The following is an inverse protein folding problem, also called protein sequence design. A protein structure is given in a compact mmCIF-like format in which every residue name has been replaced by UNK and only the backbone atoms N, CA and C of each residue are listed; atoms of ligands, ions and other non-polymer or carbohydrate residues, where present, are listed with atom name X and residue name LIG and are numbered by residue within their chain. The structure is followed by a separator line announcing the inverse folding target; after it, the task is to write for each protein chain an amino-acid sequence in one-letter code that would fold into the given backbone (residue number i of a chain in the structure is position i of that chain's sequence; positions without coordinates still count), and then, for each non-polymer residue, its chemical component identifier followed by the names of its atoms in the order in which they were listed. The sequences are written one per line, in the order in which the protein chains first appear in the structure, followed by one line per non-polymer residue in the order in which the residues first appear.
data_IF_636736288078
#
_entry.id   IF_636736288078
#
_cell.length_a   1.000
_cell.length_b   1.000
_cell.length_c   1.000
_cell.angle_alpha   90.00
_cell.angle_beta   90.00
_cell.angle_gamma   90.00
#
_symmetry.space_group_name_H-M   'P 1'
#
loop_
_entity.id
_entity.type
_entity.pdbx_description
1 polymer ?
#
# COMPACT_ATOMS: atom_id res chain seq x y z
N UNK A 1 32.25 39.38 9.79
CA UNK A 1 31.04 40.57 9.52
C UNK A 1 30.23 39.45 8.75
N UNK A 2 29.49 38.73 9.71
CA UNK A 2 28.11 38.46 8.87
C UNK A 2 27.18 39.61 8.35
N UNK A 3 26.90 40.09 7.02
CA UNK A 3 26.36 40.89 6.06
C UNK A 3 24.96 41.06 6.28
N UNK A 4 24.60 42.59 6.84
CA UNK A 4 23.08 42.88 7.41
C UNK A 4 21.93 41.92 6.40
N UNK A 5 22.62 41.35 5.28
CA UNK A 5 21.03 41.07 4.63
C UNK A 5 21.06 39.52 5.37
N UNK A 6 21.89 38.74 5.92
CA UNK A 6 21.80 37.42 5.97
C UNK A 6 20.41 37.36 7.42
N UNK A 7 20.89 38.38 8.29
CA UNK A 7 19.47 38.26 9.58
C UNK A 7 18.50 38.89 8.84
N UNK A 8 18.49 39.53 7.72
CA UNK A 8 16.34 39.69 7.04
C UNK A 8 16.31 38.47 6.36
N UNK A 9 17.10 37.52 5.45
CA UNK A 9 16.51 36.13 5.02
C UNK A 9 16.01 35.20 6.39
N UNK A 10 16.94 35.86 7.61
CA UNK A 10 16.16 34.30 8.59
C UNK A 10 14.94 34.93 9.06
N UNK A 11 14.89 36.10 9.71
CA UNK A 11 13.74 37.06 10.14
C UNK A 11 12.85 36.63 9.31
N UNK A 12 12.59 36.90 7.74
CA UNK A 12 11.86 36.04 6.69
C UNK A 12 11.11 34.86 6.79
N UNK A 13 11.63 33.62 6.90
CA UNK A 13 11.93 32.31 6.98
C UNK A 13 11.36 32.17 8.16
N UNK A 14 12.03 32.45 9.51
CA UNK A 14 11.29 32.51 10.62
C UNK A 14 9.11 32.93 10.64
N UNK A 15 9.16 34.13 10.20
CA UNK A 15 7.63 35.22 10.07
C UNK A 15 7.02 34.17 8.94
N UNK A 16 7.53 33.03 8.29
CA UNK A 16 6.63 32.50 7.50
C UNK A 16 6.40 30.89 7.89
N UNK A 17 7.37 30.33 8.76
CA UNK A 17 6.96 29.44 9.46
C UNK A 17 6.15 29.54 10.60
N UNK A 18 6.25 30.58 11.43
CA UNK A 18 4.88 31.59 12.36
C UNK A 18 3.75 31.63 11.70
N UNK A 19 3.37 32.25 10.62
CA UNK A 19 2.68 32.84 9.78
C UNK A 19 2.04 31.41 9.13
N UNK A 20 2.85 30.74 9.07
CA UNK A 20 2.39 29.08 8.51
C UNK A 20 1.17 28.24 10.16
N UNK A 21 1.96 28.54 10.56
CA UNK A 21 1.39 28.12 12.13
C UNK A 21 -0.10 28.66 12.62
N UNK A 22 0.22 29.83 12.32
CA UNK A 22 -0.83 31.01 12.57
C UNK A 22 -2.28 30.89 11.77
N UNK A 23 -2.18 30.12 10.98
CA UNK A 23 -3.51 29.38 9.80
C UNK A 23 -4.40 28.70 10.57
N UNK A 24 -5.11 29.29 11.42
CA UNK A 24 -5.93 27.94 12.46
C UNK A 24 -7.29 27.75 11.37
N UNK A 25 -7.63 28.25 10.15
CA UNK A 25 -8.20 27.98 9.05
C UNK A 25 -8.33 26.18 9.29
N UNK A 26 -9.87 25.94 9.53
CA UNK A 26 -9.94 24.34 8.63
C UNK A 26 -9.83 24.30 7.27
N UNK A 27 -8.53 23.42 7.04
CA UNK A 27 -8.49 22.78 5.28
C UNK A 27 -9.89 22.68 4.92
N UNK A 28 -10.66 22.65 4.43
CA UNK A 28 -11.78 22.27 4.31
C UNK A 28 -11.57 21.22 3.14
N UNK A 29 -10.92 19.75 3.59
CA UNK A 29 -11.05 18.69 3.23
C UNK A 29 -12.23 18.54 1.96
N UNK A 30 -12.49 18.62 0.88
CA UNK A 30 -13.22 18.28 0.19
C UNK A 30 -13.95 17.46 0.42
N UNK A 31 -15.18 16.67 0.26
CA UNK A 31 -15.77 15.17 0.28
C UNK A 31 -15.09 14.26 -0.11
N UNK A 32 -14.37 13.41 0.40
CA UNK A 32 -13.96 12.38 -0.47
C UNK A 32 -14.55 11.87 -1.26
N UNK A 33 -14.48 11.44 -2.49
CA UNK A 33 -14.85 10.66 -3.50
C UNK A 33 -15.05 9.08 -3.08
N UNK A 34 -16.14 8.49 -3.55
CA UNK A 34 -15.83 7.16 -3.65
C UNK A 34 -14.97 6.57 -4.02
N UNK A 35 -13.99 6.05 -3.52
CA UNK A 35 -13.20 5.00 -4.02
C UNK A 35 -13.69 3.76 -4.97
N UNK A 36 -13.13 4.28 -6.28
CA UNK A 36 -14.01 3.41 -7.61
C UNK A 36 -12.99 2.20 -7.74
N UNK A 37 -13.30 1.17 -7.39
CA UNK A 37 -12.69 -0.13 -7.45
C UNK A 37 -12.96 -0.78 -8.61
N UNK A 38 -11.89 -1.47 -9.41
CA UNK A 38 -12.28 -2.49 -10.31
C UNK A 38 -13.17 -3.69 -10.33
N UNK A 39 -13.61 -3.91 -8.68
CA UNK A 39 -14.47 -5.39 -8.13
C UNK A 39 -15.51 -4.65 -7.37
N UNK A 40 -14.32 -4.27 -5.98
CA UNK A 40 -15.20 -3.74 -4.53
C UNK A 40 -14.24 -2.87 -3.80
N UNK A 41 -15.37 -2.29 -3.24
CA UNK A 41 -14.43 -1.37 -2.39
C UNK A 41 -14.94 -2.07 -0.55
N UNK A 42 -13.98 -2.12 0.52
CA UNK A 42 -14.17 -2.35 1.61
C UNK A 42 -13.46 -1.20 2.47
N UNK A 43 -14.25 -1.23 3.66
CA UNK A 43 -13.90 -0.24 4.74
C UNK A 43 -12.75 -1.22 6.00
N UNK A 44 -11.37 -0.87 5.63
CA UNK A 44 -10.28 -1.51 6.54
C UNK A 44 -10.05 -0.58 7.90
N UNK A 45 -10.24 -1.51 8.94
CA UNK A 45 -9.66 -1.15 10.36
C UNK A 45 -8.48 -1.47 10.39
N UNK A 46 -7.22 -0.14 10.34
CA UNK A 46 -5.62 -0.53 10.60
C UNK A 46 -5.47 -0.56 12.15
N UNK A 47 -6.00 -1.79 12.91
CA UNK A 47 -6.19 -2.08 14.22
C UNK A 47 -5.26 -1.39 15.98
N UNK A 48 -5.47 0.06 14.98
CA UNK A 48 -4.83 0.75 16.35
C UNK A 48 -4.97 1.90 16.93
N UNK A 49 -6.23 1.09 17.99
CA UNK A 49 -6.93 2.01 18.92
C UNK A 49 -6.42 2.68 19.95
N UNK A 50 -5.02 2.71 19.92
CA UNK A 50 -4.37 3.04 21.53
C UNK A 50 -3.29 3.83 20.35
N UNK A 51 -3.13 4.02 19.01
CA UNK A 51 -2.01 5.08 18.94
C UNK A 51 -2.77 6.17 18.55
N UNK A 52 -2.47 7.51 19.22
CA UNK A 52 -3.08 8.92 19.23
C UNK A 52 -2.99 9.19 17.79
N UNK A 53 -3.72 9.19 17.15
CA UNK A 53 -4.16 9.57 15.82
C UNK A 53 -4.14 11.33 15.58
N UNK A 54 -3.22 12.19 14.61
CA UNK A 54 -3.00 13.52 14.98
C UNK A 54 -4.77 13.71 14.62
N UNK A 55 -5.65 14.44 15.23
CA UNK A 55 -7.13 14.46 15.00
C UNK A 55 -7.05 14.49 13.73
N UNK A 56 -8.35 13.42 13.13
CA UNK A 56 -8.47 13.13 11.97
C UNK A 56 -9.08 14.62 10.96
N UNK A 57 -8.53 15.40 10.21
CA UNK A 57 -8.25 16.08 9.80
C UNK A 57 -9.46 15.53 8.53
N UNK A 58 -9.60 14.64 8.35
CA UNK A 58 -10.50 14.17 6.96
C UNK A 58 -11.74 13.65 6.98
N UNK A 59 -12.32 13.60 8.43
CA UNK A 59 -13.86 13.64 8.60
C UNK A 59 -14.14 11.66 8.20
N UNK A 60 -12.86 11.02 7.56
CA UNK A 60 -13.32 9.50 7.61
C UNK A 60 -13.01 8.88 8.76
N UNK A 61 -13.72 7.78 8.86
CA UNK A 61 -14.10 7.83 10.62
C UNK A 61 -12.61 6.73 10.95
N UNK A 62 -12.61 6.05 11.87
CA UNK A 62 -11.70 4.96 11.85
C UNK A 62 -11.15 3.92 10.90
N UNK A 63 -12.06 4.01 10.21
CA UNK A 63 -12.48 2.90 8.84
C UNK A 63 -11.95 4.01 7.66
N UNK A 64 -11.51 3.25 6.49
CA UNK A 64 -10.28 3.61 5.55
C UNK A 64 -10.25 2.69 4.29
N UNK A 65 -10.96 3.70 3.00
CA UNK A 65 -11.05 2.32 1.68
C UNK A 65 -10.07 2.20 1.42
N UNK A 66 -10.52 0.96 0.62
CA UNK A 66 -9.14 0.23 -0.06
C UNK A 66 -9.84 -0.74 -1.39
N UNK A 67 -9.52 -1.17 -2.28
CA UNK A 67 -10.06 -2.10 -3.15
C UNK A 67 -9.61 -3.40 -2.90
N UNK A 68 -10.74 -4.52 -3.59
CA UNK A 68 -10.66 -5.76 -2.96
C UNK A 68 -11.56 -6.18 -4.11
N UNK A 69 -11.24 -8.03 -3.92
CA UNK A 69 -11.67 -8.83 -5.09
C UNK A 69 -13.23 -9.14 -5.11
N UNK A 70 -13.56 -8.87 -3.70
CA UNK A 70 -14.88 -9.78 -3.87
C UNK A 70 -14.92 -10.35 -2.70
N UNK A 71 -15.86 -11.63 -2.90
CA UNK A 71 -15.88 -12.57 -1.75
C UNK A 71 -15.47 -14.12 -2.26
N UNK A 72 -15.26 -13.91 -3.34
CA UNK A 72 -14.48 -15.20 -3.78
C UNK A 72 -12.69 -15.13 -3.09
N UNK A 73 -12.17 -14.25 -3.05
CA UNK A 73 -11.01 -14.27 -2.26
C UNK A 73 -10.85 -14.07 -0.88
N UNK A 74 -10.35 -15.38 -0.63
CA UNK A 74 -10.45 -15.43 0.95
C UNK A 74 -9.95 -14.23 1.92
N UNK A 75 -8.45 -13.62 1.41
CA UNK A 75 -8.12 -12.37 1.96
C UNK A 75 -9.02 -11.20 1.87
N UNK A 76 -9.72 -10.64 0.67
CA UNK A 76 -10.58 -9.88 0.46
C UNK A 76 -12.27 -9.83 1.41
N UNK A 77 -12.52 -11.25 1.05
CA UNK A 77 -13.68 -11.62 2.21
C UNK A 77 -13.58 -12.04 3.99
N UNK A 78 -12.30 -11.53 4.11
CA UNK A 78 -12.00 -11.45 5.62
C UNK A 78 -11.98 -10.04 5.76
N UNK A 79 -11.59 -8.88 5.12
CA UNK A 79 -11.16 -7.51 5.16
C UNK A 79 -12.39 -7.14 5.05
N UNK A 80 -13.63 -7.54 4.14
CA UNK A 80 -14.89 -7.32 3.87
C UNK A 80 -15.69 -7.42 5.18
N UNK A 81 -15.42 -8.52 6.10
CA UNK A 81 -16.53 -8.77 7.21
C UNK A 81 -15.63 -8.28 8.32
N UNK A 82 -14.40 -8.33 8.29
CA UNK A 82 -13.74 -7.67 10.19
C UNK A 82 -12.88 -6.44 10.17
N UNK A 83 -12.95 -5.88 8.78
CA UNK A 83 -12.55 -4.76 8.21
C UNK A 83 -10.70 -4.78 8.60
N UNK A 84 -10.27 -6.40 8.84
CA UNK A 84 -8.73 -6.43 9.31
C UNK A 84 -8.34 -7.76 8.20
N UNK A 85 -7.29 -7.66 7.81
CA UNK A 85 -6.04 -8.88 7.77
C UNK A 85 -5.22 -8.89 8.58
N UNK A 86 -5.15 -9.74 9.44
CA UNK A 86 -4.28 -10.34 10.33
C UNK A 86 -3.66 -9.17 11.00
N UNK A 87 -4.94 -8.75 11.60
CA UNK A 87 -4.60 -7.51 12.61
C UNK A 87 -3.88 -6.95 13.67
N UNK A 88 -3.45 -8.65 14.59
CA UNK A 88 -2.65 -8.22 15.80
C UNK A 88 -1.04 -7.98 14.88
N UNK A 89 -0.42 -8.58 13.43
CA UNK A 89 0.45 -8.32 13.01
C UNK A 89 0.55 -7.14 12.64
N UNK A 90 -0.38 -6.34 12.22
CA UNK A 90 -0.35 -5.32 11.36
C UNK A 90 -0.47 -3.64 12.57
N UNK A 91 -0.90 -4.80 13.84
CA UNK A 91 -0.65 -3.37 15.06
C UNK A 91 0.58 -3.61 15.51
N UNK A 92 1.53 -4.83 15.55
CA UNK A 92 2.96 -5.06 15.97
C UNK A 92 4.04 -4.16 14.14
N UNK A 93 3.92 -4.47 13.47
CA UNK A 93 4.29 -4.06 12.30
C UNK A 93 4.46 -2.59 12.07
N UNK A 94 3.09 -2.12 12.33
CA UNK A 94 3.60 -0.43 11.95
C UNK A 94 3.75 0.33 13.54
N UNK A 95 3.74 -0.17 14.68
CA UNK A 95 3.86 0.56 15.91
C UNK A 95 5.90 0.28 15.50
N UNK A 96 6.11 -0.65 15.36
CA UNK A 96 7.73 -0.62 14.89
C UNK A 96 8.49 0.03 14.17
N UNK A 97 7.84 0.35 12.90
CA UNK A 97 8.40 1.55 11.72
C UNK A 97 8.06 2.44 12.64
N UNK A 98 6.65 2.94 12.97
CA UNK A 98 7.20 4.45 13.60
C UNK A 98 8.02 4.38 14.52
N UNK A 99 8.64 3.70 15.39
CA UNK A 99 10.15 3.34 16.36
C UNK A 99 10.60 3.61 15.74
N UNK A 100 11.05 3.36 15.03
CA UNK A 100 12.76 2.87 13.68
C UNK A 100 12.59 4.15 13.45
N UNK A 101 11.80 4.53 12.14
CA UNK A 101 11.90 5.48 11.43
C UNK A 101 12.04 4.75 9.84
N UNK A 102 11.59 5.68 8.97
CA UNK A 102 12.09 5.29 7.36
C UNK A 102 11.09 4.75 6.77
N UNK A 103 10.94 3.80 5.70
CA UNK A 103 10.25 3.43 4.67
C UNK A 103 9.24 2.33 4.77
N UNK A 104 8.32 1.84 5.25
CA UNK A 104 7.56 1.05 5.18
C UNK A 104 7.91 0.16 3.80
N UNK A 105 8.34 -1.52 3.48
CA UNK A 105 8.65 -2.47 2.74
C UNK A 105 7.61 -3.47 2.29
N UNK A 106 6.79 -3.23 1.74
CA UNK A 106 5.72 -4.07 1.89
C UNK A 106 5.69 -5.19 0.63
N UNK A 107 6.57 -6.63 0.87
CA UNK A 107 7.06 -7.36 0.06
C UNK A 107 5.79 -8.67 0.05
N UNK A 108 5.33 -8.32 -1.87
CA UNK A 108 4.35 -9.10 -1.41
C UNK A 108 2.71 -8.34 -0.63
N UNK A 109 2.77 -7.59 -1.57
CA UNK A 109 1.85 -6.64 -0.71
C UNK A 109 0.60 -6.88 -1.21
N UNK A 110 0.23 -7.56 -1.75
CA UNK A 110 -1.14 -8.85 -2.32
C UNK A 110 -2.21 -7.02 -2.72
N UNK A 111 -3.22 -7.14 -2.22
CA UNK A 111 -3.88 -5.97 -2.43
C UNK A 111 -3.52 -5.14 -1.40
N UNK A 112 -2.68 -4.83 -0.87
CA UNK A 112 -2.87 -3.60 0.10
C UNK A 112 -2.64 -3.36 0.82
N UNK A 113 -2.96 -4.16 1.88
CA UNK A 113 -3.86 -3.86 3.01
C UNK A 113 -2.77 -3.57 4.37
N UNK A 114 -1.70 -4.15 4.38
CA UNK A 114 -0.64 -3.41 5.46
C UNK A 114 -0.28 -2.44 4.80
N UNK A 115 0.15 -2.10 3.23
CA UNK A 115 0.85 -0.72 2.73
C UNK A 115 -0.48 0.67 3.19
N UNK A 116 -1.62 0.12 3.20
CA UNK A 116 -2.53 0.69 3.45
C UNK A 116 -2.41 0.95 5.05
N UNK A 117 -2.55 0.54 5.66
CA UNK A 117 -2.29 0.83 7.28
C UNK A 117 -0.88 1.77 7.80
N UNK A 118 0.38 0.99 7.20
CA UNK A 118 0.96 1.84 7.57
C UNK A 118 1.53 3.18 6.41
N UNK A 119 0.53 3.61 5.26
CA UNK A 119 0.28 5.20 4.76
C UNK A 119 -0.60 5.67 5.90
N UNK A 120 -1.50 5.02 6.14
CA UNK A 120 -2.62 6.00 7.04
C UNK A 120 -1.73 6.31 8.26
N UNK A 121 -0.69 5.40 8.75
CA UNK A 121 -0.06 5.69 10.20
C UNK A 121 0.85 7.29 9.65
N UNK A 122 0.75 7.88 8.09
CA UNK A 122 1.86 8.88 7.84
C UNK A 122 3.23 8.23 7.79
N UNK A 123 3.66 6.78 7.40
CA UNK A 123 4.86 6.24 7.14
C UNK A 123 4.68 6.00 5.55
N UNK A 124 6.23 6.67 4.89
CA UNK A 124 6.43 6.01 3.93
C UNK A 124 5.94 4.68 3.51
N UNK A 125 5.41 4.38 2.24
CA UNK A 125 5.38 2.73 1.34
C UNK A 125 6.14 2.94 0.39
N UNK A 126 6.94 1.49 0.42
CA UNK A 126 7.19 0.85 -1.08
C UNK A 126 6.74 -0.46 -1.04
N UNK A 127 5.32 -0.62 -1.74
CA UNK A 127 4.71 -2.07 -1.93
C UNK A 127 4.94 -2.79 -2.79
N UNK A 128 5.40 -3.54 -3.20
CA UNK A 128 6.00 -4.79 -4.07
C UNK A 128 5.10 -5.68 -4.45
N UNK A 129 4.46 -5.70 -5.88
CA UNK A 129 3.71 -7.02 -5.72
C UNK A 129 3.55 -7.23 -7.37
N UNK A 130 3.68 -9.04 -7.00
CA UNK A 130 3.98 -9.76 -8.26
C UNK A 130 3.23 -9.85 -9.17
N UNK A 131 1.61 -10.16 -8.88
CA UNK A 131 0.69 -10.72 -9.57
C UNK A 131 -0.13 -9.60 -9.78
N UNK A 132 -0.63 -9.56 -11.37
CA UNK A 132 -1.24 -8.03 -11.87
C UNK A 132 -2.48 -7.59 -11.60
N UNK A 133 -3.58 -8.77 -11.03
CA UNK A 133 -4.50 -8.96 -10.85
C UNK A 133 -4.90 -8.00 -9.26
N UNK A 134 -3.71 -8.70 -8.26
CA UNK A 134 -3.51 -7.82 -7.28
C UNK A 134 -2.95 -6.44 -6.90
N UNK A 135 -2.15 -6.40 -7.45
CA UNK A 135 -1.67 -5.20 -8.12
C UNK A 135 -2.67 -4.26 -8.73
N UNK A 136 -3.52 -4.32 -9.40
CA UNK A 136 -4.30 -3.45 -10.01
C UNK A 136 -5.41 -2.88 -8.62
N UNK A 137 -5.53 -3.90 -8.02
CA UNK A 137 -6.36 -3.08 -6.85
C UNK A 137 -5.71 -2.30 -5.70
N UNK A 138 -4.05 -2.72 -5.23
CA UNK A 138 -3.40 -1.77 -4.75
C UNK A 138 -2.86 -0.60 -5.56
N UNK A 139 -3.01 -0.85 -6.76
CA UNK A 139 -2.55 0.70 -7.80
C UNK A 139 -3.66 1.33 -7.32
N UNK A 140 -5.00 1.11 -7.51
CA UNK A 140 -6.24 2.28 -7.88
C UNK A 140 -6.15 2.51 -6.32
N UNK A 141 -6.34 1.96 -5.09
CA UNK A 141 -6.23 1.82 -4.01
C UNK A 141 -5.28 2.81 -3.28
N UNK A 142 -4.12 3.14 -3.99
CA UNK A 142 -3.00 4.35 -3.28
C UNK A 142 -3.33 5.33 -4.47
N UNK A 143 -3.53 5.24 -5.58
CA UNK A 143 -3.60 6.10 -6.61
C UNK A 143 -5.21 7.30 -5.82
N UNK A 144 -6.00 6.69 -5.18
CA UNK A 144 -7.09 7.44 -4.85
C UNK A 144 -6.42 8.17 -3.57
N UNK A 145 -5.53 7.33 -2.57
CA UNK A 145 -4.94 8.11 -1.58
C UNK A 145 -3.93 9.00 -2.13
N UNK A 146 -3.42 8.94 -3.15
CA UNK A 146 -2.50 10.57 -3.32
C UNK A 146 -3.34 11.38 -4.31
N UNK A 147 -4.43 11.32 -4.18
CA UNK A 147 -5.23 12.55 -4.64
C UNK A 147 -5.53 13.81 -3.26
N UNK A 148 -5.66 12.84 -2.09
CA UNK A 148 -5.97 13.07 -0.76
C UNK A 148 -5.15 13.53 0.11
N UNK A 149 -3.71 12.67 -0.26
CA UNK A 149 -2.52 13.08 0.63
C UNK A 149 -1.19 13.34 -0.53
N UNK A 150 -1.04 14.00 -1.29
CA UNK A 150 -0.19 14.26 -2.10
C UNK A 150 1.37 14.59 -1.19
N UNK A 151 1.21 15.00 -0.25
CA UNK A 151 2.13 15.30 0.54
C UNK A 151 2.82 13.81 1.01
N UNK A 152 2.52 12.54 0.98
CA UNK A 152 3.23 11.35 1.55
C UNK A 152 3.89 10.15 0.34
N UNK A 153 4.10 9.84 0.52
CA UNK A 153 5.03 8.76 0.04
C UNK A 153 4.26 7.20 -0.18
N UNK A 154 3.89 6.68 -0.85
CA UNK A 154 3.62 5.71 -1.34
C UNK A 154 3.61 5.30 -2.90
N UNK A 155 4.82 4.69 -3.08
CA UNK A 155 5.00 4.04 -3.96
C UNK A 155 4.94 2.24 -4.75
N UNK A 156 4.69 2.16 -5.98
CA UNK A 156 4.22 0.80 -5.78
C UNK A 156 4.83 0.25 -7.16
N UNK A 157 5.07 -0.59 -6.94
CA UNK A 157 5.73 -1.15 -8.02
C UNK A 157 5.26 -3.04 -8.56
N UNK A 158 5.03 -3.20 -10.00
CA UNK A 158 4.41 -4.42 -9.72
C UNK A 158 5.52 -5.86 -10.64
N UNK A 159 6.31 -6.16 -9.63
CA UNK A 159 6.98 -6.76 -9.73
C UNK A 159 7.73 -8.38 -9.26
N UNK A 160 7.92 -9.61 -9.28
CA UNK A 160 8.39 -10.68 -8.73
C UNK A 160 9.44 -10.23 -7.95
N UNK A 161 9.53 -9.86 -6.91
CA UNK A 161 11.09 -9.66 -5.95
C UNK A 161 11.78 -11.13 -5.95
N UNK A 162 12.83 -11.12 -6.58
CA UNK A 162 14.46 -12.38 -6.31
C UNK A 162 15.85 -11.88 -6.11
N UNK A 163 16.44 -12.97 -5.70
CA UNK A 163 17.85 -12.80 -5.60
C UNK A 163 18.92 -12.73 -6.89
N UNK A 164 17.87 -12.91 -7.96
CA UNK A 164 18.35 -13.44 -8.99
C UNK A 164 17.46 -12.48 -10.49
N UNK A 165 17.88 -11.61 -10.75
CA UNK A 165 16.94 -10.64 -11.85
C UNK A 165 17.11 -11.39 -13.14
N UNK A 166 15.84 -11.02 -14.02
CA UNK A 166 15.55 -11.57 -15.68
C UNK A 166 14.79 -13.08 -15.55
N UNK A 167 14.55 -13.87 -14.15
CA UNK A 167 14.16 -15.23 -14.56
C UNK A 167 12.13 -14.96 -14.47
N UNK A 168 12.03 -15.72 -15.48
CA UNK A 168 10.70 -15.82 -15.65
C UNK A 168 9.86 -16.41 -14.42
N UNK A 169 8.96 -15.96 -14.43
CA UNK A 169 8.22 -17.02 -13.02
C UNK A 169 6.97 -17.00 -13.70
N UNK A 170 6.13 -17.97 -13.37
CA UNK A 170 4.53 -18.17 -13.85
C UNK A 170 4.24 -17.87 -12.21
N UNK A 171 2.98 -17.40 -12.52
CA UNK A 171 2.16 -16.90 -11.34
C UNK A 171 0.45 -17.52 -11.65
N UNK A 172 0.19 -18.27 -10.57
CA UNK A 172 -1.11 -18.61 -10.81
C UNK A 172 -1.50 -18.80 -8.99
N UNK A 173 -2.71 -17.48 -9.31
CA UNK A 173 -3.85 -18.01 -8.38
C UNK A 173 -4.52 -19.10 -7.91
N UNK A 174 -5.08 -19.14 -6.91
CA UNK A 174 -6.35 -20.45 -7.13
C UNK A 174 -7.60 -19.59 -6.98
N UNK A 175 -8.84 -20.41 -6.96
CA UNK A 175 -10.21 -19.74 -6.88
C UNK A 175 -10.73 -19.29 -6.00
N UNK A 176 -9.90 -19.82 -4.38
CA UNK A 176 -10.29 -19.07 -3.32
C UNK A 176 -9.24 -18.18 -2.83
N UNK A 177 -8.18 -18.00 -3.41
CA UNK A 177 -6.83 -17.25 -2.92
C UNK A 177 -6.29 -16.43 -4.08
N UNK A 178 -6.38 -15.37 -4.37
CA UNK A 178 -5.59 -14.90 -5.46
C UNK A 178 -4.95 -14.29 -4.92
N UNK A 179 -4.40 -14.14 -3.84
CA UNK A 179 -2.67 -13.85 -3.49
C UNK A 179 -1.84 -14.96 -3.11
N UNK A 180 -2.47 -16.39 -3.10
CA UNK A 180 -1.52 -17.29 -2.75
C UNK A 180 -0.73 -17.93 -3.95
N UNK A 181 0.38 -16.91 -4.25
CA UNK A 181 0.78 -17.57 -5.77
C UNK A 181 1.41 -18.11 -5.29
N UNK A 182 1.85 -19.35 -5.86
CA UNK A 182 3.07 -20.17 -5.99
C UNK A 182 3.96 -19.83 -7.18
N UNK A 183 4.96 -19.25 -7.17
CA UNK A 183 5.79 -19.33 -7.95
C UNK A 183 6.35 -20.31 -8.38
N UNK A 184 6.12 -20.71 -9.10
CA UNK A 184 6.67 -21.90 -9.86
C UNK A 184 7.71 -21.64 -10.81
N UNK A 185 8.82 -22.54 -11.21
CA UNK A 185 9.08 -23.03 -12.32
C UNK A 185 8.53 -23.97 -12.83
N UNK A 186 7.64 -23.88 -13.76
CA UNK A 186 7.41 -24.75 -14.44
C UNK A 186 7.92 -25.97 -14.95
N UNK A 187 9.09 -25.91 -15.27
CA UNK A 187 9.83 -27.07 -15.15
C UNK A 187 10.38 -28.07 -13.83
N UNK A 188 10.13 -27.76 -12.76
CA UNK A 188 10.48 -28.09 -11.86
C UNK A 188 9.52 -28.53 -10.66
N UNK A 189 8.15 -28.13 -11.22
CA UNK A 189 6.90 -28.49 -10.79
C UNK A 189 6.81 -30.28 -10.88
N UNK A 190 6.12 -30.61 -9.07
CA UNK A 190 6.08 -32.30 -9.44
C UNK A 190 5.15 -32.63 -10.13
N UNK A 191 3.66 -31.88 -10.47
CA UNK A 191 2.84 -31.94 -11.10
C UNK A 191 2.67 -31.16 -12.34
N UNK A 192 2.71 -31.43 -13.75
CA UNK A 192 2.39 -30.85 -15.23
C UNK A 192 0.89 -30.97 -15.50
N UNK A 193 -0.12 -31.31 -14.43
CA UNK A 193 -1.62 -30.90 -14.48
C UNK A 193 -1.69 -29.82 -14.24
N UNK A 194 -0.71 -28.91 -13.29
CA UNK A 194 -1.05 -27.58 -12.91
C UNK A 194 -1.60 -26.55 -13.95
N UNK A 195 -0.58 -26.68 -15.36
CA UNK A 195 -1.27 -26.16 -15.89
C UNK A 195 -2.47 -26.26 -16.78
N UNK A 196 -2.91 -27.03 -16.47
CA UNK A 196 -4.73 -28.22 -17.21
C UNK A 196 -5.62 -26.92 -17.08
N UNK A 197 -5.78 -26.35 -15.92
CA UNK A 197 -6.70 -25.15 -15.37
C UNK A 197 -6.55 -23.81 -16.12
N UNK A 198 -5.27 -23.77 -16.57
CA UNK A 198 -4.68 -22.28 -17.37
C UNK A 198 -5.40 -21.49 -18.39
N UNK A 199 -6.47 -22.46 -19.46
CA UNK A 199 -7.06 -22.20 -20.11
C UNK A 199 -8.32 -21.21 -19.66
N UNK A 200 -8.90 -21.36 -18.14
CA UNK A 200 -9.91 -20.89 -17.63
C UNK A 200 -9.67 -19.97 -16.56
N UNK A 201 -8.23 -20.27 -15.90
CA UNK A 201 -8.00 -18.90 -14.73
C UNK A 201 -7.38 -17.60 -14.99
N UNK A 202 -8.54 -16.48 -14.90
CA UNK A 202 -7.75 -15.17 -15.21
C UNK A 202 -6.92 -14.94 -14.07
N UNK A 203 -6.40 -15.73 -13.42
CA UNK A 203 -5.34 -15.39 -11.89
C UNK A 203 -4.23 -15.69 -12.65
N UNK A 204 -3.81 -15.14 -13.82
CA UNK A 204 -2.73 -16.51 -14.43
C UNK A 204 -1.82 -15.18 -15.20
N UNK A 205 -0.32 -15.25 -14.80
CA UNK A 205 0.51 -14.28 -15.17
C UNK A 205 2.11 -14.69 -15.45
N UNK A 206 2.53 -14.53 -16.91
CA UNK A 206 3.87 -14.25 -16.42
C UNK A 206 4.82 -13.21 -16.10
N UNK A 207 5.52 -13.32 -15.33
CA UNK A 207 6.46 -12.35 -14.47
C UNK A 207 7.73 -12.31 -14.17
N UNK A 208 8.59 -11.02 -14.52
CA UNK A 208 10.21 -11.32 -14.71
C UNK A 208 10.35 -10.50 -13.54
N UNK A 209 11.06 -11.42 -13.07
CA UNK A 209 11.79 -11.17 -11.61
C UNK A 209 12.98 -10.10 -11.44
N UNK A 210 13.20 -9.19 -10.15
CA UNK A 210 13.54 -8.14 -10.33
C UNK A 210 14.61 -8.27 -8.78
N UNK A 211 15.81 -7.80 -8.42
CA UNK A 211 16.50 -7.41 -7.36
C UNK A 211 16.25 -6.33 -6.64
N UNK A 212 16.17 -6.12 -4.98
CA UNK A 212 15.93 -4.98 -4.68
C UNK A 212 16.37 -3.61 -5.01
N UNK A 213 17.88 -3.95 -5.47
CA UNK A 213 18.16 -2.64 -5.79
C UNK A 213 18.14 -2.25 -7.00
N UNK A 214 17.83 -2.87 -8.38
CA UNK A 214 16.92 -2.62 -9.51
C UNK A 214 15.24 -1.68 -9.01
N UNK A 215 14.87 -2.18 -7.73
CA UNK A 215 13.31 -1.33 -7.43
C UNK A 215 13.30 -0.34 -6.62
N UNK A 216 14.70 0.17 -5.66
CA UNK A 216 15.20 1.00 -5.21
C UNK A 216 16.02 2.24 -6.33
N UNK A 217 16.24 2.09 -7.03
CA UNK A 217 17.13 2.83 -7.89
C UNK A 217 16.15 3.63 -8.45
#
# INVERSE_FOLDING_TARGET
SRSAGEFRKVSAERKAIVDWKARKEPVLVPPFEPLQCPTRSARIQCGMHNLRWPKNRSGLGKEWPMCVHGQNDAISRDIMHSGAWEGHITSVVVRLVKQIGGWFIDAGANIGYFSTCAFNARIPVLSIEAAPWNFKQLNTTGSWYRTYFPEHRWERVNVALSNVAGHQVHLQGSDVNFGGTSAVNPALHPDPGWTRSAATNPFQADVTTQVMDAVIA
#
